data_IF_302050987555
#
_entry.id   IF_302050987555
#
_cell.length_a   1.000
_cell.length_b   1.000
_cell.length_c   1.000
_cell.angle_alpha   90.00
_cell.angle_beta   90.00
_cell.angle_gamma   90.00
#
_symmetry.space_group_name_H-M   'P 1'
#
loop_
_entity.id
_entity.type
_entity.pdbx_description
1 polymer ?
#
# COMPACT_ATOMS: atom_id res chain seq x y z
N UNK A 1 -33.85 46.02 62.90
CA UNK A 1 -35.15 46.78 62.09
C UNK A 1 -34.93 45.78 60.77
N UNK A 2 -35.66 45.63 59.84
CA UNK A 2 -35.31 44.67 58.76
C UNK A 2 -35.51 45.64 57.51
N UNK A 3 -35.04 45.03 56.17
CA UNK A 3 -35.77 43.67 55.44
C UNK A 3 -34.95 42.99 55.01
N UNK A 4 -34.94 41.26 54.68
CA UNK A 4 -35.68 40.60 54.31
C UNK A 4 -35.86 40.92 52.46
N UNK A 5 -35.44 40.80 51.80
CA UNK A 5 -35.41 40.21 50.77
C UNK A 5 -35.32 38.64 50.72
N UNK A 6 -35.91 37.51 50.28
CA UNK A 6 -35.61 36.41 50.35
C UNK A 6 -35.48 35.76 48.84
N UNK A 7 -34.69 34.99 47.98
CA UNK A 7 -35.51 33.85 46.19
C UNK A 7 -35.72 34.37 45.12
N UNK A 8 -35.31 34.26 44.36
CA UNK A 8 -35.29 32.20 44.14
C UNK A 8 -34.11 32.04 43.50
N UNK A 9 -34.09 30.73 43.78
CA UNK A 9 -33.42 29.73 42.88
C UNK A 9 -33.30 30.15 40.81
N UNK A 10 -32.42 29.87 40.43
CA UNK A 10 -32.63 28.47 39.29
C UNK A 10 -31.14 28.12 39.32
N UNK A 11 -30.90 26.33 39.07
CA UNK A 11 -30.00 26.11 38.53
C UNK A 11 -29.76 25.44 37.18
N UNK A 12 -29.18 26.53 36.47
CA UNK A 12 -29.37 25.88 34.95
C UNK A 12 -28.39 26.68 33.88
N UNK A 13 -27.11 25.66 33.89
CA UNK A 13 -26.04 25.98 33.49
C UNK A 13 -25.58 24.80 32.70
N UNK A 14 -26.17 23.49 32.64
CA UNK A 14 -26.10 22.34 32.32
C UNK A 14 -25.66 22.83 30.67
N UNK A 15 -24.56 22.55 29.92
CA UNK A 15 -23.96 22.28 28.99
C UNK A 15 -24.96 22.07 27.98
N UNK A 16 -23.80 22.99 26.67
CA UNK A 16 -23.89 22.04 25.66
C UNK A 16 -22.85 21.61 24.96
N UNK A 17 -22.00 20.45 25.36
CA UNK A 17 -20.90 19.90 25.37
C UNK A 17 -20.98 18.92 24.16
N UNK A 18 -21.86 18.20 23.82
CA UNK A 18 -22.26 17.08 22.68
C UNK A 18 -22.57 17.17 21.95
N UNK A 19 -22.85 18.18 21.12
CA UNK A 19 -23.14 18.79 19.84
C UNK A 19 -21.78 18.42 18.76
N UNK A 20 -20.82 18.93 19.51
CA UNK A 20 -19.26 19.14 18.71
C UNK A 20 -18.71 17.69 18.49
N UNK A 21 -19.21 16.80 18.89
CA UNK A 21 -18.07 15.17 19.12
C UNK A 21 -18.57 14.61 17.49
N UNK A 22 -19.27 14.91 16.91
CA UNK A 22 -20.13 14.36 16.30
C UNK A 22 -19.75 14.68 14.56
N UNK A 23 -19.04 16.16 14.44
CA UNK A 23 -18.86 16.87 13.27
C UNK A 23 -17.39 16.78 13.58
N UNK A 24 -16.64 16.23 14.22
CA UNK A 24 -15.45 16.12 13.94
C UNK A 24 -14.75 15.00 13.31
N UNK A 25 -15.82 13.87 13.40
CA UNK A 25 -15.27 12.33 12.75
C UNK A 25 -15.94 12.82 11.32
N UNK A 26 -16.83 13.82 10.89
CA UNK A 26 -17.45 13.58 9.33
C UNK A 26 -16.09 14.50 8.66
N UNK A 27 -15.59 15.58 9.44
CA UNK A 27 -15.04 16.50 9.07
C UNK A 27 -13.38 15.72 8.47
N UNK A 28 -13.30 14.63 9.62
CA UNK A 28 -11.95 13.72 9.18
C UNK A 28 -12.16 12.88 7.61
N UNK A 29 -13.32 12.24 7.78
CA UNK A 29 -13.87 11.65 6.51
C UNK A 29 -13.60 12.49 5.34
N UNK A 30 -14.09 13.88 5.25
CA UNK A 30 -14.67 14.66 4.36
C UNK A 30 -13.01 15.32 3.89
N UNK A 31 -12.11 16.08 5.56
CA UNK A 31 -10.96 15.66 4.40
C UNK A 31 -9.92 14.67 4.07
N UNK A 32 -9.89 13.29 4.10
CA UNK A 32 -10.17 12.32 3.24
C UNK A 32 -10.46 11.98 2.08
N UNK A 33 -11.46 12.04 1.95
CA UNK A 33 -12.06 11.89 0.39
C UNK A 33 -11.43 13.08 -0.38
N UNK A 34 -11.55 14.33 0.31
CA UNK A 34 -11.37 15.72 -0.33
C UNK A 34 -9.40 15.57 -1.27
N UNK A 35 -8.62 14.67 -0.24
CA UNK A 35 -7.50 14.38 0.21
C UNK A 35 -7.17 13.17 -1.28
N UNK A 36 -8.24 12.17 -1.41
CA UNK A 36 -8.06 11.50 -2.39
C UNK A 36 -8.33 12.32 -3.70
N UNK A 37 -9.22 12.58 -3.42
CA UNK A 37 -9.75 13.33 -4.78
C UNK A 37 -8.67 14.35 -5.47
N UNK A 38 -7.95 15.56 -4.74
CA UNK A 38 -7.00 16.02 -4.99
C UNK A 38 -5.88 15.23 -5.54
N UNK A 39 -5.22 14.02 -4.79
CA UNK A 39 -4.44 13.12 -4.90
C UNK A 39 -4.69 12.55 -6.71
N UNK A 40 -5.99 12.47 -6.43
CA UNK A 40 -6.30 11.30 -8.21
C UNK A 40 -5.95 12.46 -8.98
N UNK A 41 -6.24 13.85 -9.39
CA UNK A 41 -6.60 14.49 -10.21
C UNK A 41 -5.17 15.15 -10.64
N UNK A 42 -3.93 15.19 -9.26
CA UNK A 42 -2.65 15.76 -9.78
C UNK A 42 -2.10 14.11 -10.20
N UNK A 43 -2.85 13.25 -9.64
CA UNK A 43 -1.98 11.39 -10.51
C UNK A 43 -1.99 11.97 -11.79
N UNK A 44 -3.17 11.96 -12.27
CA UNK A 44 -3.57 12.20 -14.14
C UNK A 44 -2.54 13.58 -14.63
N UNK A 45 -2.52 14.27 -13.52
CA UNK A 45 -1.29 15.25 -14.39
C UNK A 45 -0.25 14.92 -14.62
N UNK A 46 0.55 14.44 -13.27
CA UNK A 46 1.60 13.56 -13.38
C UNK A 46 1.67 12.52 -14.55
N UNK A 47 0.98 11.45 -14.65
CA UNK A 47 0.53 10.26 -15.53
C UNK A 47 1.47 11.35 -16.83
N UNK A 48 0.60 12.17 -17.28
CA UNK A 48 1.43 12.92 -18.81
C UNK A 48 2.98 13.02 -18.61
N UNK A 49 3.15 13.73 -17.36
CA UNK A 49 4.39 14.33 -17.63
C UNK A 49 5.45 13.73 -17.00
N UNK A 50 4.90 12.56 -16.44
CA UNK A 50 6.09 11.27 -16.27
C UNK A 50 5.79 10.53 -17.09
N UNK A 51 5.01 9.91 -18.22
CA UNK A 51 4.92 9.35 -19.17
C UNK A 51 6.39 9.59 -20.11
N UNK A 52 7.23 8.62 -20.29
CA UNK A 52 8.41 8.54 -21.12
C UNK A 52 7.66 7.24 -21.59
N UNK A 53 7.03 7.80 -22.64
CA UNK A 53 6.71 6.88 -23.82
C UNK A 53 7.62 6.05 -24.71
N UNK A 54 8.62 6.46 -24.69
CA UNK A 54 10.06 5.52 -25.20
C UNK A 54 10.58 4.85 -23.97
N UNK A 55 10.43 5.06 -22.66
CA UNK A 55 11.20 4.26 -21.58
C UNK A 55 9.90 3.08 -21.60
N UNK A 56 8.66 3.25 -22.10
CA UNK A 56 7.59 2.62 -21.85
C UNK A 56 7.72 1.28 -23.18
N UNK A 57 8.19 1.92 -24.27
CA UNK A 57 7.99 1.07 -25.54
C UNK A 57 9.54 0.20 -24.96
N UNK A 58 10.63 0.68 -24.45
CA UNK A 58 11.73 -0.06 -23.90
C UNK A 58 11.42 -1.19 -23.40
N UNK A 59 10.52 -0.64 -22.07
CA UNK A 59 10.52 -1.95 -21.00
C UNK A 59 9.68 -2.88 -21.67
N UNK A 60 8.63 -2.26 -22.18
CA UNK A 60 7.66 -3.39 -22.95
C UNK A 60 8.31 -4.12 -23.91
N UNK A 61 9.52 -4.19 -24.92
CA UNK A 61 10.41 -5.08 -25.47
C UNK A 61 11.28 -5.49 -24.82
N UNK A 62 12.06 -5.14 -23.62
CA UNK A 62 12.73 -6.19 -22.79
C UNK A 62 11.57 -6.95 -21.64
N UNK A 63 11.02 -6.91 -21.43
CA UNK A 63 9.68 -7.44 -20.54
C UNK A 63 9.95 -8.58 -21.78
N UNK A 64 9.22 -8.30 -22.79
CA UNK A 64 9.06 -9.52 -23.90
C UNK A 64 10.06 -10.61 -24.11
N UNK A 65 11.58 -9.60 -24.50
CA UNK A 65 12.45 -10.48 -24.30
C UNK A 65 13.16 -11.28 -23.30
N UNK A 66 12.89 -10.69 -22.09
CA UNK A 66 13.11 -11.22 -21.20
C UNK A 66 12.30 -12.71 -21.07
N UNK A 67 11.38 -12.61 -21.47
CA UNK A 67 10.06 -13.64 -20.92
C UNK A 67 10.48 -14.76 -21.74
N UNK A 68 11.38 -14.30 -23.11
CA UNK A 68 11.59 -15.49 -24.02
C UNK A 68 12.70 -16.31 -23.34
N UNK A 69 13.71 -15.68 -22.51
CA UNK A 69 14.75 -15.99 -21.98
C UNK A 69 14.91 -16.98 -20.52
N UNK A 70 13.83 -16.93 -20.15
CA UNK A 70 13.50 -18.07 -19.68
C UNK A 70 12.39 -18.89 -19.79
N UNK A 71 13.54 -20.00 -20.38
CA UNK A 71 12.99 -21.12 -20.71
C UNK A 71 12.51 -22.15 -19.42
N UNK A 72 11.22 -22.41 -19.26
CA UNK A 72 10.82 -23.61 -18.08
C UNK A 72 10.44 -24.61 -18.85
N UNK A 73 11.27 -25.04 -20.23
CA UNK A 73 11.35 -26.02 -20.75
C UNK A 73 11.79 -27.67 -19.80
N UNK A 74 12.72 -27.21 -18.98
CA UNK A 74 13.62 -28.17 -18.77
C UNK A 74 12.84 -28.96 -17.26
N UNK A 75 12.16 -28.13 -17.03
CA UNK A 75 11.61 -27.93 -15.28
C UNK A 75 10.18 -29.38 -15.54
N UNK A 76 10.02 -29.94 -14.84
CA UNK A 76 8.85 -31.03 -14.40
C UNK A 76 7.75 -30.32 -13.84
N UNK A 77 6.52 -29.97 -13.97
CA UNK A 77 5.20 -30.21 -13.57
C UNK A 77 4.96 -29.93 -12.08
N UNK A 78 6.02 -31.46 -11.66
CA UNK A 78 5.86 -31.35 -10.34
C UNK A 78 6.53 -29.78 -8.98
N UNK A 79 7.80 -29.42 -10.11
CA UNK A 79 8.76 -28.80 -9.79
C UNK A 79 8.27 -27.40 -10.04
N UNK A 80 7.52 -26.99 -10.99
CA UNK A 80 7.02 -25.82 -11.34
C UNK A 80 5.69 -25.89 -9.90
N UNK A 81 5.06 -26.53 -9.42
CA UNK A 81 3.82 -26.55 -8.92
C UNK A 81 4.38 -26.20 -7.48
N UNK A 82 5.57 -26.94 -6.96
CA UNK A 82 6.33 -26.82 -5.57
C UNK A 82 6.74 -25.30 -5.60
N UNK A 83 7.65 -25.03 -6.89
CA UNK A 83 8.21 -23.64 -7.00
C UNK A 83 6.70 -22.10 -6.62
N UNK A 84 5.45 -22.76 -7.45
CA UNK A 84 4.65 -21.48 -6.97
C UNK A 84 3.99 -21.87 -6.27
N UNK A 85 3.95 -22.82 -5.08
CA UNK A 85 3.40 -23.03 -3.88
C UNK A 85 4.35 -22.08 -2.68
N UNK A 86 5.56 -22.58 -2.64
CA UNK A 86 6.97 -21.69 -2.30
C UNK A 86 6.78 -20.41 -2.22
N UNK A 87 6.57 -19.77 -3.78
CA UNK A 87 6.40 -18.30 -3.71
C UNK A 87 5.13 -17.78 -3.36
N UNK A 88 4.12 -19.17 -3.42
CA UNK A 88 2.50 -18.11 -2.70
C UNK A 88 3.27 -17.93 -0.91
N UNK A 89 3.66 -18.84 -0.25
CA UNK A 89 3.74 -19.02 0.85
C UNK A 89 4.81 -17.54 1.42
N UNK A 90 6.01 -17.30 0.82
CA UNK A 90 6.96 -16.13 0.64
C UNK A 90 5.73 -14.86 0.86
N UNK A 91 4.94 -14.76 -0.34
CA UNK A 91 4.08 -13.68 -0.79
C UNK A 91 3.28 -13.66 0.42
N UNK A 92 2.45 -14.42 1.19
CA UNK A 92 2.00 -14.97 2.47
C UNK A 92 2.44 -13.79 3.60
N UNK A 93 3.74 -14.71 4.25
CA UNK A 93 4.12 -14.14 5.30
C UNK A 93 4.84 -12.66 4.62
N UNK A 94 5.44 -12.24 3.39
CA UNK A 94 6.03 -10.66 3.40
C UNK A 94 4.87 -9.73 3.51
N UNK A 95 3.81 -10.14 2.66
CA UNK A 95 2.83 -9.18 2.48
C UNK A 95 2.60 -8.61 3.96
N UNK A 96 2.08 -8.70 5.28
CA UNK A 96 2.22 -8.14 6.40
C UNK A 96 3.20 -7.57 6.94
N UNK A 97 4.55 -8.18 6.48
CA UNK A 97 5.62 -7.73 7.15
C UNK A 97 5.95 -6.41 6.35
N UNK A 98 5.56 -6.30 5.04
CA UNK A 98 5.71 -5.05 4.32
C UNK A 98 4.97 -3.75 4.82
N UNK A 99 3.59 -4.46 5.22
CA UNK A 99 2.65 -3.62 5.72
C UNK A 99 3.20 -3.19 6.83
N UNK A 100 3.74 -3.89 7.87
CA UNK A 100 4.36 -3.34 9.42
C UNK A 100 5.49 -2.10 9.27
N UNK A 101 6.56 -2.90 7.85
CA UNK A 101 7.28 -1.70 7.86
C UNK A 101 7.02 -0.07 7.27
N UNK A 102 6.02 -0.59 6.29
CA UNK A 102 5.22 1.28 5.83
C UNK A 102 4.90 1.82 6.82
N UNK A 103 3.91 1.32 8.22
CA UNK A 103 3.91 1.79 8.97
C UNK A 103 5.11 2.42 10.06
N UNK A 104 6.25 1.86 10.24
CA UNK A 104 7.05 2.19 10.82
C UNK A 104 7.66 3.37 9.66
N UNK A 105 7.95 3.07 8.75
CA UNK A 105 8.55 4.38 7.66
C UNK A 105 7.86 5.46 7.64
N UNK A 106 6.40 5.49 7.80
CA UNK A 106 5.27 6.14 7.77
C UNK A 106 5.78 7.24 8.86
N UNK A 107 6.32 6.85 10.26
CA UNK A 107 6.22 7.16 11.66
C UNK A 107 7.75 7.90 11.58
N UNK A 108 8.42 7.49 10.91
CA UNK A 108 9.93 7.89 10.82
C UNK A 108 9.81 9.07 9.81
N UNK A 109 8.80 9.20 8.83
CA UNK A 109 8.91 10.25 8.28
C UNK A 109 8.06 11.90 8.38
N UNK A 110 7.26 10.91 9.70
CA UNK A 110 6.43 11.88 10.24
C UNK A 110 7.16 12.93 11.59
N UNK A 111 8.28 12.00 11.70
CA UNK A 111 8.87 12.68 13.24
C UNK A 111 9.95 13.55 11.91
N UNK A 112 11.01 13.21 10.48
CA UNK A 112 11.41 13.74 10.18
C UNK A 112 10.79 15.38 9.70
N UNK A 113 9.51 14.94 9.20
CA UNK A 113 8.96 16.12 8.69
C UNK A 113 8.23 17.41 10.02
N UNK A 114 8.21 16.71 11.08
CA UNK A 114 8.43 17.44 12.37
C UNK A 114 9.46 17.86 12.89
N UNK A 115 10.57 17.30 13.23
CA UNK A 115 11.72 17.48 13.85
C UNK A 115 12.55 17.86 13.18
N UNK A 116 12.81 17.60 11.74
CA UNK A 116 13.78 17.97 11.06
C UNK A 116 15.05 16.99 10.97
N UNK A 117 14.60 15.95 12.10
CA UNK A 117 16.16 14.60 12.49
C UNK A 117 15.76 13.25 11.57
N UNK A 118 17.18 12.69 11.27
CA UNK A 118 17.20 11.46 11.02
C UNK A 118 16.43 10.18 12.05
N UNK A 119 15.69 10.04 12.52
CA UNK A 119 15.86 8.91 13.18
C UNK A 119 16.23 7.76 12.49
N UNK A 120 16.35 6.75 13.60
CA UNK A 120 17.07 5.45 13.56
C UNK A 120 15.92 4.35 13.22
N UNK A 121 14.63 4.60 12.81
CA UNK A 121 13.71 4.36 12.42
C UNK A 121 13.70 4.06 10.92
N UNK A 122 13.62 5.81 10.29
CA UNK A 122 14.01 6.02 8.98
C UNK A 122 14.98 5.31 8.10
N UNK A 123 16.04 5.51 8.63
CA UNK A 123 17.34 4.10 8.42
C UNK A 123 17.42 3.07 8.39
N UNK A 124 16.42 2.20 9.14
CA UNK A 124 16.64 1.24 9.55
C UNK A 124 15.44 0.75 8.28
N UNK A 125 14.19 1.62 8.30
CA UNK A 125 13.20 0.94 7.63
C UNK A 125 13.23 1.14 6.11
N UNK A 126 13.91 2.35 5.93
CA UNK A 126 14.08 2.73 4.27
C UNK A 126 14.24 1.69 3.27
N UNK A 127 15.66 0.96 3.69
CA UNK A 127 16.29 -0.06 2.59
C UNK A 127 15.32 -1.83 3.89
N UNK A 128 14.62 -1.72 4.33
CA UNK A 128 13.80 -3.04 4.95
C UNK A 128 12.74 -2.94 3.96
N UNK A 129 12.42 -1.85 3.54
CA UNK A 129 11.25 -1.69 2.64
C UNK A 129 11.22 -1.86 1.42
N UNK A 130 12.73 -1.14 0.71
CA UNK A 130 13.28 -1.56 -0.43
C UNK A 130 13.11 -2.97 -0.84
N UNK A 131 14.08 -3.74 0.41
CA UNK A 131 14.18 -5.19 -0.08
C UNK A 131 12.84 -5.73 -0.04
N UNK A 132 12.32 -5.56 1.23
CA UNK A 132 10.33 -6.78 1.11
C UNK A 132 10.01 -6.61 -0.27
N UNK A 133 9.89 -4.98 -0.81
CA UNK A 133 8.97 -4.99 -2.16
C UNK A 133 9.50 -5.39 -2.57
N UNK A 134 10.66 -5.51 -3.29
CA UNK A 134 11.60 -6.22 -4.38
C UNK A 134 11.19 -7.82 -4.27
N UNK A 135 11.32 -8.36 -3.34
CA UNK A 135 11.41 -9.53 -2.94
C UNK A 135 9.81 -9.67 -3.28
N UNK A 136 8.87 -9.12 -3.09
CA UNK A 136 7.60 -9.93 -3.13
C UNK A 136 7.01 -9.38 -4.65
N UNK A 137 7.63 -8.11 -5.50
CA UNK A 137 7.59 -8.05 -6.43
C UNK A 137 7.96 -9.34 -7.12
N UNK A 138 8.98 -9.84 -6.94
CA UNK A 138 9.97 -10.99 -7.93
C UNK A 138 9.09 -12.37 -7.53
N UNK A 139 8.83 -12.15 -6.49
CA UNK A 139 8.13 -13.26 -5.82
C UNK A 139 6.18 -13.93 -7.07
N UNK A 140 5.66 -12.54 -6.49
CA UNK A 140 4.59 -12.61 -7.57
C UNK A 140 4.98 -12.78 -8.86
N UNK A 141 5.68 -12.00 -9.30
CA UNK A 141 6.09 -12.30 -10.69
C UNK A 141 6.48 -12.95 -11.10
N UNK A 142 7.46 -14.08 -10.67
CA UNK A 142 8.12 -15.63 -10.74
C UNK A 142 6.60 -16.53 -10.46
N UNK A 143 5.85 -16.19 -9.62
CA UNK A 143 4.29 -17.03 -9.82
C UNK A 143 3.57 -17.06 -10.20
N UNK A 144 3.31 -15.34 -11.30
CA UNK A 144 2.43 -15.46 -12.45
C UNK A 144 3.25 -16.02 -13.84
N UNK A 145 4.71 -15.97 -13.48
CA UNK A 145 5.21 -16.95 -14.92
C UNK A 145 4.83 -17.91 -14.96
N UNK A 146 5.60 -18.75 -13.94
CA UNK A 146 5.24 -20.10 -13.56
C UNK A 146 3.25 -20.83 -13.62
N UNK A 147 2.66 -20.07 -13.17
CA UNK A 147 1.21 -20.39 -13.16
C UNK A 147 0.90 -20.04 -15.22
N UNK A 148 1.28 -19.02 -16.27
CA UNK A 148 0.96 -19.03 -17.25
C UNK A 148 1.91 -20.49 -17.96
N UNK A 149 2.97 -20.62 -17.55
CA UNK A 149 3.66 -21.71 -18.41
C UNK A 149 2.63 -23.15 -17.54
N UNK A 150 2.49 -23.23 -16.67
CA UNK A 150 1.87 -24.90 -16.18
C UNK A 150 0.13 -24.57 -17.05
N UNK A 151 -0.56 -23.24 -17.17
CA UNK A 151 -1.83 -22.80 -17.96
C UNK A 151 -1.43 -23.48 -19.65
N UNK A 152 -0.11 -23.14 -19.88
CA UNK A 152 0.55 -23.19 -21.34
C UNK A 152 0.19 -25.18 -21.66
N UNK A 153 1.18 -25.28 -20.64
CA UNK A 153 0.85 -26.97 -20.81
C UNK A 153 -0.15 -27.44 -20.53
N UNK A 154 -1.00 -27.25 -19.97
CA UNK A 154 -2.32 -27.53 -19.93
C UNK A 154 -3.29 -27.49 -21.13
N UNK A 155 -2.98 -26.40 -21.59
CA UNK A 155 -3.66 -26.31 -22.91
C UNK A 155 -3.15 -26.64 -24.10
N UNK A 156 -1.87 -26.71 -23.96
CA UNK A 156 -1.60 -27.41 -25.41
C UNK A 156 -1.70 -28.94 -25.58
N UNK A 157 -1.39 -30.18 -24.18
CA UNK A 157 -1.80 -30.94 -24.20
C UNK A 157 -3.31 -31.31 -24.64
N UNK A 158 -4.41 -30.41 -24.14
CA UNK A 158 -5.47 -30.28 -24.85
C UNK A 158 -5.49 -30.06 -25.97
N UNK A 159 -4.28 -30.01 -27.17
CA UNK A 159 -4.92 -29.95 -28.21
C UNK A 159 -4.17 -31.21 -28.79
N UNK A 160 -5.55 -32.16 -29.33
CA UNK A 160 -5.04 -33.34 -30.00
C UNK A 160 -4.10 -33.39 -31.44
#
# INVERSE_FOLDING_TARGET
>A
MPDANAQPSSPDEAAPQEKTRLLHKTRKTVRFIAAVDTWKRRADDVKYRASFPLLRAAFRKQKRDATLRLSYDDYSDEQLSYAASLHARTILLLSPLLLWVLITLSKGLGALFRFGEVTTWLLYSVPLVIFIACKLFVSVQSRRNINNELLQRNNGAAKP
#
